data_IF_811499244552
#
_entry.id   IF_811499244552
#
_cell.length_a   1.000
_cell.length_b   1.000
_cell.length_c   1.000
_cell.angle_alpha   90.00
_cell.angle_beta   90.00
_cell.angle_gamma   90.00
#
_symmetry.space_group_name_H-M   'P 1'
#
loop_
_entity.id
_entity.type
_entity.pdbx_description
1 polymer ?
#
# COMPACT_ATOMS: atom_id res chain seq x y z
N UNK A 1 4.22 -15.02 -33.46
CA UNK A 1 4.24 -14.18 -33.59
C UNK A 1 3.87 -13.25 -34.87
N UNK A 2 4.82 -13.29 -35.99
CA UNK A 2 5.35 -13.47 -37.23
C UNK A 2 3.69 -13.93 -38.12
N UNK A 3 3.18 -14.85 -38.34
CA UNK A 3 1.98 -15.33 -38.73
C UNK A 3 0.95 -14.99 -38.05
N UNK A 4 0.44 -14.85 -36.35
CA UNK A 4 -0.75 -14.53 -35.91
C UNK A 4 -1.02 -12.72 -36.06
N UNK A 5 0.06 -11.76 -36.53
CA UNK A 5 0.02 -10.77 -37.20
C UNK A 5 -0.55 -10.83 -38.41
N UNK A 6 -0.42 -11.86 -39.63
CA UNK A 6 -1.01 -11.61 -40.89
C UNK A 6 -2.42 -11.52 -40.73
N UNK A 7 -3.12 -12.50 -39.92
CA UNK A 7 -4.32 -12.62 -39.89
C UNK A 7 -5.13 -11.89 -38.75
N UNK A 8 -4.25 -10.63 -38.57
CA UNK A 8 -4.88 -9.99 -37.00
C UNK A 8 -5.72 -8.93 -37.70
N UNK A 9 -7.14 -8.50 -37.58
CA UNK A 9 -7.65 -7.50 -38.17
C UNK A 9 -7.55 -6.13 -37.22
N UNK A 10 -7.04 -6.26 -36.24
CA UNK A 10 -6.78 -4.87 -35.52
C UNK A 10 -5.42 -4.17 -35.94
N UNK A 11 -4.53 -4.88 -36.11
CA UNK A 11 -3.51 -4.30 -37.37
C UNK A 11 -3.73 -3.56 -38.31
N UNK A 12 -4.64 -4.75 -39.38
CA UNK A 12 -5.38 -3.58 -40.50
C UNK A 12 -5.95 -2.55 -40.24
N UNK A 13 -7.07 -2.33 -38.82
CA UNK A 13 -7.39 -1.38 -38.73
C UNK A 13 -6.06 -0.48 -38.39
N UNK A 14 -5.34 -0.83 -37.61
CA UNK A 14 -4.23 0.03 -36.71
C UNK A 14 -3.83 0.76 -37.87
N UNK A 15 -3.27 0.45 -39.55
CA UNK A 15 -2.83 0.68 -40.18
C UNK A 15 -3.59 1.83 -41.11
N UNK A 16 -4.88 1.71 -41.12
CA UNK A 16 -5.65 2.67 -41.69
C UNK A 16 -6.04 3.64 -40.90
N UNK A 17 -6.17 3.92 -39.24
CA UNK A 17 -7.16 4.40 -38.81
C UNK A 17 -6.56 5.01 -37.84
N UNK A 18 -5.17 4.68 -37.82
CA UNK A 18 -4.17 5.73 -36.69
C UNK A 18 -3.14 6.72 -37.02
N UNK A 19 -2.27 7.32 -36.54
CA UNK A 19 -0.91 8.30 -36.65
C UNK A 19 0.04 7.34 -36.78
N UNK A 20 -0.15 5.99 -36.48
CA UNK A 20 1.18 4.89 -36.03
C UNK A 20 1.48 4.67 -37.56
N UNK A 21 2.65 4.64 -38.02
CA UNK A 21 3.59 4.37 -39.05
C UNK A 21 3.89 3.10 -38.97
N UNK A 22 3.73 1.54 -39.47
CA UNK A 22 4.44 0.78 -39.54
C UNK A 22 4.61 0.10 -40.94
N UNK A 23 6.19 -0.69 -40.27
CA UNK A 23 7.25 -0.80 -41.38
C UNK A 23 7.34 -2.60 -41.09
N UNK A 24 7.66 -3.34 -41.96
CA UNK A 24 7.94 -4.56 -42.17
C UNK A 24 9.34 -4.63 -41.50
N UNK A 25 10.04 -5.92 -40.38
CA UNK A 25 11.47 -6.05 -40.64
C UNK A 25 11.26 -7.52 -40.66
N UNK A 26 12.32 -7.82 -41.91
CA UNK A 26 12.61 -9.10 -41.74
C UNK A 26 13.74 -9.47 -40.79
N UNK A 27 13.96 -10.96 -40.42
CA UNK A 27 15.01 -11.56 -39.41
C UNK A 27 15.68 -12.94 -40.46
N UNK A 28 16.74 -12.48 -40.49
CA UNK A 28 17.85 -13.73 -40.83
C UNK A 28 17.45 -15.25 -40.17
N UNK A 29 16.50 -15.22 -39.42
CA UNK A 29 16.09 -16.83 -39.09
C UNK A 29 14.65 -17.38 -39.02
N UNK A 30 13.81 -16.56 -39.71
CA UNK A 30 12.33 -16.66 -40.17
C UNK A 30 12.14 -15.64 -41.51
N UNK A 31 11.31 -16.73 -42.07
CA UNK A 31 10.89 -16.45 -43.70
C UNK A 31 9.88 -15.70 -43.65
N UNK A 32 8.99 -15.12 -42.12
CA UNK A 32 7.81 -14.35 -42.41
C UNK A 32 8.09 -13.19 -41.23
N UNK A 33 8.22 -11.90 -42.21
CA UNK A 33 8.37 -10.51 -41.45
C UNK A 33 7.61 -10.13 -40.55
N UNK A 34 7.95 -9.27 -39.45
CA UNK A 34 7.00 -8.89 -38.78
C UNK A 34 7.07 -6.96 -38.82
N UNK A 35 5.70 -7.26 -38.51
CA UNK A 35 5.18 -5.43 -38.28
C UNK A 35 5.48 -4.68 -37.36
N UNK A 36 6.10 -4.08 -37.19
CA UNK A 36 6.73 -3.15 -36.28
C UNK A 36 6.08 -1.46 -36.75
N UNK A 37 6.02 -0.82 -35.26
CA UNK A 37 5.34 0.52 -35.49
C UNK A 37 6.97 1.20 -35.30
N UNK A 38 6.93 2.38 -36.55
CA UNK A 38 8.16 2.93 -36.57
C UNK A 38 7.92 4.51 -36.45
N UNK A 39 6.92 4.96 -35.50
CA UNK A 39 6.23 6.30 -35.93
C UNK A 39 6.88 7.32 -34.34
N UNK A 40 7.57 6.43 -33.72
CA UNK A 40 8.40 7.27 -32.08
C UNK A 40 9.84 7.11 -32.32
N UNK A 41 10.31 7.02 -33.43
CA UNK A 41 11.68 7.14 -33.78
C UNK A 41 12.31 5.12 -33.02
N UNK A 42 11.39 4.90 -32.50
CA UNK A 42 12.15 3.67 -31.87
C UNK A 42 11.08 2.82 -32.53
N UNK A 43 11.87 1.42 -32.57
CA UNK A 43 11.25 0.05 -33.17
C UNK A 43 10.28 -0.60 -32.82
N UNK A 44 9.02 -0.42 -32.59
CA UNK A 44 8.35 -1.54 -31.44
C UNK A 44 7.51 -2.41 -32.17
N UNK A 45 7.52 -3.48 -32.22
CA UNK A 45 6.61 -4.93 -32.83
C UNK A 45 5.30 -4.83 -32.14
N UNK A 46 3.71 -4.98 -33.28
CA UNK A 46 3.03 -5.01 -33.23
C UNK A 46 2.54 -6.34 -32.19
N UNK A 47 1.84 -6.55 -31.53
CA UNK A 47 1.56 -7.22 -29.91
C UNK A 47 0.05 -7.99 -30.30
N UNK A 48 0.43 -8.78 -31.07
CA UNK A 48 -1.60 -9.64 -31.53
C UNK A 48 -1.93 -9.92 -30.17
N UNK A 49 -2.84 -10.24 -29.39
CA UNK A 49 -4.03 -10.69 -28.90
C UNK A 49 -3.51 -11.44 -27.57
N UNK A 50 -3.64 -12.81 -28.11
CA UNK A 50 -2.76 -14.24 -28.06
C UNK A 50 -1.67 -13.97 -27.32
N UNK A 51 -0.71 -12.99 -27.51
CA UNK A 51 0.88 -12.65 -26.80
C UNK A 51 0.78 -11.43 -25.82
N UNK A 52 -0.19 -11.05 -25.79
CA UNK A 52 0.01 -9.42 -24.90
C UNK A 52 0.19 -10.22 -23.07
N UNK A 53 -0.74 -11.29 -22.73
CA UNK A 53 -0.39 -11.71 -21.29
C UNK A 53 1.15 -12.34 -21.44
N UNK A 54 1.38 -12.60 -22.33
CA UNK A 54 3.26 -13.12 -22.13
C UNK A 54 4.09 -11.84 -22.44
N UNK A 55 3.84 -11.07 -22.90
CA UNK A 55 4.52 -9.90 -23.52
C UNK A 55 4.70 -8.82 -21.83
N UNK A 56 3.44 -9.08 -21.05
CA UNK A 56 2.92 -8.29 -19.85
C UNK A 56 3.85 -8.66 -18.85
N UNK A 57 3.95 -10.56 -18.40
CA UNK A 57 4.25 -11.03 -17.60
C UNK A 57 5.97 -10.90 -17.39
N UNK A 58 6.59 -11.29 -19.03
CA UNK A 58 8.01 -11.01 -18.71
C UNK A 58 8.66 -9.60 -18.48
N UNK A 59 7.51 -8.39 -18.69
CA UNK A 59 8.60 -7.64 -17.88
C UNK A 59 7.85 -7.12 -16.61
N UNK A 60 6.31 -7.22 -16.49
CA UNK A 60 6.16 -7.63 -14.77
C UNK A 60 6.57 -8.07 -13.61
N UNK A 61 7.09 -9.27 -14.16
CA UNK A 61 7.78 -10.27 -13.13
C UNK A 61 8.82 -10.34 -12.85
N UNK A 62 9.61 -9.14 -13.26
CA UNK A 62 10.97 -9.11 -13.56
C UNK A 62 11.14 -8.72 -11.65
N UNK A 63 10.12 -7.40 -11.89
CA UNK A 63 10.54 -6.63 -10.15
C UNK A 63 9.57 -6.26 -9.73
N UNK A 64 7.87 -6.51 -10.13
CA UNK A 64 6.59 -6.01 -9.61
C UNK A 64 6.40 -4.76 -9.46
N UNK A 65 7.15 -4.48 -10.74
CA UNK A 65 7.18 -2.85 -10.71
C UNK A 65 6.18 -1.96 -10.94
N UNK A 66 5.37 -0.91 -10.22
CA UNK A 66 4.10 -0.19 -10.07
C UNK A 66 3.48 -0.09 -11.42
N UNK A 67 2.25 -0.02 -11.50
CA UNK A 67 1.18 0.23 -13.09
C UNK A 67 2.05 1.10 -13.66
N UNK A 68 2.09 2.18 -13.59
CA UNK A 68 2.89 3.77 -14.31
C UNK A 68 4.30 2.87 -15.55
N UNK A 69 5.04 2.33 -13.97
CA UNK A 69 6.38 1.81 -14.75
C UNK A 69 6.38 0.66 -15.52
N UNK A 70 5.61 -0.08 -15.05
CA UNK A 70 5.03 -1.11 -16.10
C UNK A 70 4.64 -0.97 -17.58
N UNK A 71 3.53 0.12 -17.46
CA UNK A 71 3.01 0.78 -18.65
C UNK A 71 4.02 1.09 -19.79
N UNK A 72 5.16 1.90 -19.09
CA UNK A 72 5.77 2.96 -19.15
C UNK A 72 7.18 1.83 -20.25
N UNK A 73 7.79 0.80 -19.51
CA UNK A 73 8.91 -0.26 -19.94
C UNK A 73 7.90 -0.63 -21.10
N UNK A 74 6.66 -1.67 -21.09
CA UNK A 74 6.04 -2.16 -22.11
C UNK A 74 6.09 -1.28 -23.56
N UNK A 75 5.66 -0.12 -23.02
CA UNK A 75 5.21 0.58 -24.20
C UNK A 75 6.57 1.24 -25.04
N UNK A 76 7.40 1.29 -23.94
CA UNK A 76 8.87 1.26 -25.42
C UNK A 76 9.25 0.14 -26.09
N UNK A 77 8.65 -0.96 -25.90
CA UNK A 77 9.10 -1.89 -26.75
C UNK A 77 8.35 -2.51 -27.40
N UNK A 78 7.00 -2.34 -27.43
CA UNK A 78 5.73 -2.75 -27.92
C UNK A 78 4.65 -2.47 -27.92
N UNK A 79 3.75 -2.65 -28.98
CA UNK A 79 2.48 -1.51 -29.26
C UNK A 79 1.48 -2.32 -29.89
N UNK A 80 0.10 -2.44 -29.01
CA UNK A 80 -1.08 -2.83 -29.66
C UNK A 80 -1.99 -2.02 -29.12
N UNK A 81 -3.45 -2.07 -29.48
CA UNK A 81 -4.34 -1.20 -28.91
C UNK A 81 -5.07 -1.17 -27.77
N UNK A 82 -4.99 -0.38 -26.64
CA UNK A 82 -5.62 -0.39 -25.61
C UNK A 82 -4.44 -1.10 -24.64
N UNK A 83 -3.07 -0.85 -25.11
CA UNK A 83 -1.76 -1.06 -24.07
C UNK A 83 -1.78 -0.72 -22.55
N UNK A 84 -2.22 0.52 -22.84
CA UNK A 84 -2.37 1.45 -21.39
C UNK A 84 -3.49 0.47 -20.59
N UNK A 85 -4.73 0.02 -21.04
CA UNK A 85 -5.87 -0.31 -20.36
C UNK A 85 -5.32 -1.52 -19.66
N UNK A 86 -4.87 -2.77 -20.76
CA UNK A 86 -4.98 -4.38 -20.44
C UNK A 86 -3.89 -3.82 -19.46
N UNK A 87 -2.74 -3.55 -19.22
CA UNK A 87 -1.56 -3.44 -18.62
C UNK A 87 -1.89 -3.00 -16.97
N UNK A 88 -3.01 -2.12 -17.03
CA UNK A 88 -3.56 -1.16 -15.83
C UNK A 88 -4.17 -2.59 -15.08
N UNK A 89 -5.31 -3.04 -15.80
CA UNK A 89 -6.21 -4.20 -15.47
C UNK A 89 -4.86 -5.28 -14.93
N UNK A 90 -3.74 -6.05 -15.85
CA UNK A 90 -3.33 -6.97 -15.38
C UNK A 90 -2.29 -6.96 -13.96
N UNK A 91 -1.87 -5.41 -14.14
CA UNK A 91 -0.74 -4.79 -12.38
C UNK A 91 -1.83 -4.80 -11.39
N UNK A 92 -3.57 -4.26 -11.47
CA UNK A 92 -4.40 -4.41 -10.68
C UNK A 92 -4.68 -5.66 -10.21
N UNK A 93 -4.56 -6.98 -11.28
CA UNK A 93 -4.96 -8.15 -10.65
C UNK A 93 -3.89 -9.16 -10.30
N UNK A 94 -2.27 -8.38 -10.24
CA UNK A 94 -1.39 -9.51 -9.81
C UNK A 94 -1.45 -9.58 -8.35
N UNK A 95 -1.36 -11.14 -7.84
CA UNK A 95 -1.56 -11.46 -6.61
C UNK A 95 -0.07 -10.44 -6.02
N UNK A 96 0.85 -10.91 -6.32
CA UNK A 96 2.06 -10.50 -5.52
C UNK A 96 2.31 -9.10 -5.72
N UNK A 97 1.18 -8.32 -6.22
CA UNK A 97 1.42 -7.01 -6.05
C UNK A 97 0.46 -6.55 -5.15
N UNK A 98 -1.19 -7.20 -4.93
CA UNK A 98 -1.91 -6.87 -4.11
C UNK A 98 -1.66 -7.25 -2.73
N UNK A 99 -1.41 -7.96 -2.03
CA UNK A 99 -0.24 -8.80 -0.92
C UNK A 99 0.53 -7.80 0.06
N UNK A 100 1.70 -7.49 -1.26
CA UNK A 100 2.66 -6.28 -0.42
C UNK A 100 2.06 -4.57 -0.93
N UNK A 101 1.45 -4.42 -1.59
CA UNK A 101 0.71 -3.12 -1.36
C UNK A 101 -0.32 -2.43 -0.94
N UNK A 102 -0.57 -2.21 0.16
CA UNK A 102 -1.78 -1.57 0.33
C UNK A 102 -2.01 -0.36 -0.51
N UNK A 103 -2.82 -0.12 -0.87
CA UNK A 103 -3.09 0.86 -1.95
C UNK A 103 -4.33 1.60 -1.51
N UNK A 104 -4.87 1.27 -0.50
CA UNK A 104 -5.85 2.00 0.58
C UNK A 104 -6.18 0.96 2.06
N UNK A 105 -5.55 2.43 2.63
CA UNK A 105 -5.91 2.51 4.21
C UNK A 105 -7.48 2.42 4.54
N UNK A 106 -8.22 1.28 4.80
CA UNK A 106 -9.56 1.14 4.93
C UNK A 106 -9.37 2.20 6.09
N UNK A 107 -10.05 3.72 6.23
CA UNK A 107 -10.31 4.29 7.54
C UNK A 107 -11.42 3.70 8.28
N UNK A 108 -11.69 3.29 9.30
CA UNK A 108 -12.61 3.07 9.91
C UNK A 108 -13.25 4.11 10.41
N UNK A 109 -14.47 4.36 10.22
CA UNK A 109 -15.21 5.25 10.82
C UNK A 109 -14.85 5.73 12.31
N UNK A 110 -14.78 6.67 12.69
CA UNK A 110 -14.43 6.77 14.33
C UNK A 110 -15.41 6.65 15.01
N UNK A 111 -15.38 5.36 16.34
CA UNK A 111 -16.59 5.17 16.82
C UNK A 111 -17.18 6.41 17.80
N UNK A 112 -18.33 6.56 17.83
CA UNK A 112 -18.77 7.18 18.97
C UNK A 112 -19.53 6.64 20.26
N UNK A 113 -18.73 6.66 21.41
CA UNK A 113 -18.78 7.13 22.66
C UNK A 113 -19.54 7.50 23.38
N UNK A 114 -20.77 7.27 23.63
CA UNK A 114 -21.50 8.21 24.72
C UNK A 114 -20.77 8.59 26.15
N UNK A 115 -21.10 9.81 25.91
CA UNK A 115 -20.96 10.68 26.79
C UNK A 115 -21.07 10.33 28.45
N UNK A 116 -20.19 10.47 29.48
CA UNK A 116 -20.14 9.46 30.98
C UNK A 116 -21.25 10.49 31.31
N UNK A 117 -21.76 9.58 32.22
CA UNK A 117 -23.01 10.34 32.93
C UNK A 117 -22.85 10.59 34.01
N UNK A 118 -21.88 10.74 34.95
CA UNK A 118 -20.81 10.90 36.02
C UNK A 118 -19.10 10.91 36.19
N UNK A 119 -19.03 11.55 37.26
CA UNK A 119 -17.51 11.24 37.35
C UNK A 119 -17.35 9.86 38.01
N UNK A 120 -15.56 9.44 37.94
CA UNK A 120 -15.59 7.95 37.74
C UNK A 120 -16.08 6.84 37.29
N UNK A 121 -17.11 7.66 36.50
CA UNK A 121 -18.17 6.40 35.74
C UNK A 121 -17.23 5.41 35.13
N UNK A 122 -16.34 6.56 33.88
CA UNK A 122 -15.38 6.23 33.12
C UNK A 122 -14.06 6.24 33.43
N UNK A 123 -13.17 5.33 33.58
CA UNK A 123 -11.51 6.22 33.44
C UNK A 123 -10.74 5.73 32.48
N UNK A 124 -10.40 6.38 31.72
CA UNK A 124 -8.96 6.05 30.80
C UNK A 124 -7.69 6.01 31.29
N UNK A 125 -7.33 4.60 31.55
CA UNK A 125 -6.11 4.05 31.77
C UNK A 125 -4.97 3.90 30.66
N UNK A 126 -4.43 4.77 30.61
CA UNK A 126 -2.72 4.36 29.93
C UNK A 126 -1.36 4.28 30.53
N UNK A 127 -0.24 3.17 30.13
CA UNK A 127 0.75 3.28 30.42
C UNK A 127 2.07 4.07 29.69
N UNK A 128 2.66 4.51 30.13
CA UNK A 128 3.93 5.44 29.74
C UNK A 128 5.36 4.75 29.94
N UNK A 129 5.78 3.83 29.05
CA UNK A 129 6.90 3.91 29.17
C UNK A 129 7.85 2.62 28.24
N UNK A 130 9.12 2.41 28.45
CA UNK A 130 9.65 2.57 29.55
C UNK A 130 10.11 4.05 29.46
N UNK A 131 10.67 4.89 30.59
CA UNK A 131 11.11 6.02 30.52
C UNK A 131 12.19 5.96 31.31
N UNK A 132 13.41 6.69 31.23
CA UNK A 132 14.67 6.80 32.18
C UNK A 132 14.40 6.64 33.35
N UNK A 133 15.10 5.64 34.25
CA UNK A 133 14.86 5.53 35.69
C UNK A 133 14.50 6.77 36.42
N UNK A 134 14.21 7.05 37.12
CA UNK A 134 13.77 8.01 38.48
C UNK A 134 13.59 7.74 39.62
N UNK A 135 14.08 7.38 40.89
CA UNK A 135 13.84 7.32 42.30
C UNK A 135 13.38 5.45 41.83
N UNK A 136 13.81 4.64 40.84
CA UNK A 136 13.68 3.00 40.91
C UNK A 136 11.94 2.80 40.63
N UNK A 137 11.50 4.13 39.75
CA UNK A 137 10.24 4.08 38.37
C UNK A 137 10.73 4.21 36.87
N UNK A 138 10.25 3.45 36.38
CA UNK A 138 10.63 3.47 34.67
C UNK A 138 9.25 3.42 33.93
N UNK A 139 8.00 3.68 34.73
CA UNK A 139 6.42 3.71 33.50
C UNK A 139 6.48 4.67 35.27
N UNK A 140 5.14 5.37 34.23
CA UNK A 140 3.74 6.12 34.83
C UNK A 140 2.62 5.66 34.20
N UNK A 141 1.47 5.76 35.00
CA UNK A 141 0.60 5.24 34.92
C UNK A 141 -0.34 6.57 35.04
N UNK A 142 -1.01 6.62 34.02
CA UNK A 142 -2.14 8.10 33.47
C UNK A 142 -3.64 7.64 33.85
N UNK A 143 -4.00 8.02 34.58
CA UNK A 143 -5.53 7.86 34.68
C UNK A 143 -6.02 9.45 34.37
N UNK A 144 -7.29 9.09 33.88
CA UNK A 144 -7.83 10.00 33.78
C UNK A 144 -9.76 9.98 33.37
N UNK A 145 -10.10 10.70 34.55
CA UNK A 145 -11.67 10.14 34.91
C UNK A 145 -12.06 11.36 33.23
N UNK A 146 -12.95 10.42 32.50
CA UNK A 146 -13.23 10.68 31.17
C UNK A 146 -14.81 12.22 31.50
N UNK A 147 -15.22 12.11 32.37
CA UNK A 147 -16.72 13.03 32.41
C UNK A 147 -15.88 14.40 33.18
N UNK A 148 -14.58 14.54 34.04
CA UNK A 148 -14.17 15.80 34.55
C UNK A 148 -12.91 16.45 33.67
N UNK A 149 -12.51 15.75 32.81
CA UNK A 149 -11.28 15.49 32.10
C UNK A 149 -10.47 15.41 33.33
N UNK A 150 -10.06 14.83 34.45
CA UNK A 150 -8.95 15.48 35.27
C UNK A 150 -8.09 14.15 35.48
N UNK A 151 -6.50 14.45 35.01
CA UNK A 151 -5.82 13.59 34.73
C UNK A 151 -4.61 13.31 36.03
N UNK A 152 -4.55 11.95 36.47
CA UNK A 152 -3.75 11.62 37.46
C UNK A 152 -2.60 11.14 36.79
N UNK A 153 -1.66 11.06 37.32
CA UNK A 153 -0.23 10.38 36.88
C UNK A 153 0.45 9.49 38.57
N UNK A 154 0.65 8.28 38.19
CA UNK A 154 1.70 7.43 38.95
C UNK A 154 2.59 6.90 38.69
N UNK A 155 3.75 7.13 39.40
CA UNK A 155 5.54 6.39 39.07
C UNK A 155 4.79 4.55 39.31
N UNK A 156 5.49 4.08 38.47
CA UNK A 156 5.37 2.50 38.23
C UNK A 156 6.65 2.02 38.23
N UNK A 157 7.51 0.92 38.80
CA UNK A 157 8.38 0.22 38.89
C UNK A 157 8.60 -0.71 37.86
N UNK A 158 7.12 -1.31 36.96
CA UNK A 158 6.74 -2.64 36.18
C UNK A 158 5.43 -2.18 35.56
N UNK A 159 5.20 -2.55 34.36
CA UNK A 159 3.71 -2.38 34.20
C UNK A 159 2.98 -4.00 34.25
N UNK A 160 3.21 -4.63 35.12
CA UNK A 160 2.73 -5.66 35.46
C UNK A 160 1.00 -5.47 35.94
N UNK A 161 -0.10 -6.80 35.47
CA UNK A 161 -1.48 -5.83 35.78
C UNK A 161 -1.90 -5.45 37.56
N UNK A 162 -1.20 -6.82 38.29
CA UNK A 162 -0.98 -6.32 39.85
C UNK A 162 -0.39 -4.70 40.87
N UNK A 163 0.68 -4.44 39.96
CA UNK A 163 0.99 -3.21 39.97
C UNK A 163 0.45 -2.14 39.50
N UNK A 164 -0.36 -2.44 38.60
CA UNK A 164 -1.33 -1.27 37.98
C UNK A 164 -2.73 -1.20 38.72
N UNK A 165 -3.37 -2.24 38.86
CA UNK A 165 -4.08 -2.51 39.99
C UNK A 165 -4.19 -2.06 41.51
N UNK A 166 -3.17 -2.14 41.93
CA UNK A 166 -2.88 -1.78 43.64
C UNK A 166 -2.62 -0.19 43.96
N UNK A 167 -1.75 0.08 42.44
CA UNK A 167 -1.77 1.39 42.26
C UNK A 167 -3.00 2.33 42.12
N UNK A 168 -3.69 1.98 41.08
CA UNK A 168 -4.81 2.37 40.97
C UNK A 168 -5.69 2.23 42.27
N UNK A 169 -6.05 1.63 42.80
CA UNK A 169 -7.26 1.21 43.74
C UNK A 169 -6.78 1.92 45.10
N UNK A 170 -5.29 1.84 45.41
CA UNK A 170 -4.86 2.08 46.44
C UNK A 170 -4.21 3.15 46.47
N UNK A 171 -4.08 4.40 45.62
CA UNK A 171 -2.93 5.50 45.13
C UNK A 171 -2.37 5.96 46.69
N UNK A 172 -3.24 5.81 47.69
CA UNK A 172 -2.59 6.38 49.16
C UNK A 172 -0.84 5.36 49.94
N UNK A 173 -1.26 4.54 49.13
CA UNK A 173 -0.39 3.67 49.60
C UNK A 173 1.08 3.95 49.50
N UNK A 174 1.44 4.40 48.65
CA UNK A 174 2.79 5.53 48.66
C UNK A 174 2.90 5.99 49.64
N UNK A 175 4.55 5.74 50.15
CA UNK A 175 5.31 7.05 51.25
C UNK A 175 5.83 7.74 49.89
N UNK A 176 4.71 9.07 49.73
CA UNK A 176 4.93 9.95 50.24
C UNK A 176 3.96 11.59 49.53
N UNK A 177 3.28 11.64 50.92
CA UNK A 177 2.25 12.61 50.83
C UNK A 177 3.17 14.05 50.29
N UNK A 178 3.58 14.21 49.78
CA UNK A 178 4.51 15.72 49.35
C UNK A 178 4.47 16.01 47.75
N UNK A 179 3.73 15.08 47.06
CA UNK A 179 3.32 15.39 45.74
C UNK A 179 1.77 15.85 45.46
N UNK A 180 1.15 16.18 46.36
CA UNK A 180 -0.32 16.72 46.73
C UNK A 180 -0.27 17.79 46.43
N UNK A 181 0.16 18.49 46.72
CA UNK A 181 0.07 20.22 46.61
C UNK A 181 0.92 20.73 45.24
N UNK A 182 -0.14 20.71 44.47
CA UNK A 182 0.58 21.89 43.78
C UNK A 182 -0.66 22.21 42.77
#
# INVERSE_FOLDING_TARGET
>A
MAEAQRTDKELEDLKKNSSLSFKTIEFPCSNLPLYCDVSTGQVRPYVPEIFRPVVFHTIHDLAHSGCRATIDAVRRRYIWKSLRKDCTIWCKTCLSCQKSKIDRQTKSPIGKYPLPSGRFRHVNLDIVGPLPICCGFTYLLTCVDRFTRWPEAFPLQNQSASTVAEVFIFPDGFPDSEYRRR
#
